data_IF_949082400340
#
_entry.id   IF_949082400340
#
_cell.length_a   1.000
_cell.length_b   1.000
_cell.length_c   1.000
_cell.angle_alpha   90.00
_cell.angle_beta   90.00
_cell.angle_gamma   90.00
#
_symmetry.space_group_name_H-M   'P 1'
#
loop_
_entity.id
_entity.type
_entity.pdbx_description
1 polymer ?
#
# COMPACT_ATOMS: atom_id res chain seq x y z
N UNK A 1 -22.10 -29.44 2.16
CA UNK A 1 -23.82 -29.92 2.62
C UNK A 1 -24.12 -28.48 1.19
N UNK A 2 -24.13 -27.46 1.28
CA UNK A 2 -24.76 -26.83 0.47
C UNK A 2 -24.04 -27.00 -1.05
N UNK A 3 -22.47 -26.51 -1.17
CA UNK A 3 -22.03 -27.23 -2.15
C UNK A 3 -22.03 -28.15 -3.30
N UNK A 4 -22.53 -29.28 -2.91
CA UNK A 4 -22.42 -31.01 -2.91
C UNK A 4 -24.43 -30.67 -3.45
N UNK A 5 -24.96 -30.09 -3.18
CA UNK A 5 -26.71 -29.32 -3.69
C UNK A 5 -26.24 -28.84 -4.60
N UNK A 6 -25.51 -27.70 -4.64
CA UNK A 6 -25.32 -26.58 -5.81
C UNK A 6 -24.31 -28.06 -7.04
N UNK A 7 -23.68 -28.73 -6.75
CA UNK A 7 -23.09 -29.34 -7.80
C UNK A 7 -24.41 -30.96 -8.40
N UNK A 8 -24.90 -31.13 -7.60
CA UNK A 8 -25.70 -32.12 -7.74
C UNK A 8 -27.34 -31.15 -8.97
N UNK A 9 -27.53 -30.12 -8.40
CA UNK A 9 -28.46 -29.29 -9.07
C UNK A 9 -28.01 -28.57 -10.28
N UNK A 10 -26.84 -27.89 -9.94
CA UNK A 10 -26.23 -27.41 -11.77
C UNK A 10 -26.29 -28.46 -12.67
N UNK A 11 -25.70 -29.93 -12.57
CA UNK A 11 -25.54 -31.24 -13.35
C UNK A 11 -27.30 -31.34 -13.60
N UNK A 12 -28.20 -30.83 -13.42
CA UNK A 12 -29.40 -31.39 -13.76
C UNK A 12 -30.35 -30.83 -15.18
N UNK A 13 -30.39 -31.91 -15.74
CA UNK A 13 -30.76 -31.68 -17.11
C UNK A 13 -29.44 -31.90 -18.16
N UNK A 14 -28.35 -32.32 -17.57
CA UNK A 14 -27.18 -33.11 -18.55
C UNK A 14 -27.84 -34.35 -19.37
N UNK A 15 -27.92 -34.07 -19.96
CA UNK A 15 -27.74 -35.48 -20.77
C UNK A 15 -26.35 -36.04 -21.11
N UNK A 16 -26.04 -37.06 -20.35
CA UNK A 16 -25.11 -37.30 -20.83
C UNK A 16 -25.65 -37.94 -22.16
N UNK A 17 -24.82 -37.91 -23.21
CA UNK A 17 -25.06 -38.19 -25.04
C UNK A 17 -25.01 -39.66 -24.73
N UNK A 18 -26.51 -39.60 -24.91
CA UNK A 18 -27.18 -41.59 -24.44
C UNK A 18 -26.05 -42.20 -25.08
N UNK A 19 -25.38 -43.14 -24.62
CA UNK A 19 -24.41 -44.06 -24.97
C UNK A 19 -25.25 -44.97 -26.50
N UNK A 20 -26.47 -44.90 -27.31
CA UNK A 20 -27.28 -44.75 -28.16
C UNK A 20 -26.17 -43.58 -29.17
N UNK A 21 -26.53 -42.81 -28.84
CA UNK A 21 -26.14 -41.75 -29.66
C UNK A 21 -24.98 -41.27 -30.39
N UNK A 22 -24.28 -42.09 -29.05
CA UNK A 22 -22.81 -41.91 -29.70
C UNK A 22 -22.16 -42.73 -30.03
N UNK A 23 -22.44 -44.41 -29.88
CA UNK A 23 -22.96 -45.60 -30.71
C UNK A 23 -23.63 -45.17 -32.30
N UNK A 24 -24.85 -44.75 -32.48
CA UNK A 24 -25.19 -44.93 -33.87
C UNK A 24 -24.37 -43.65 -34.51
N UNK A 25 -23.06 -42.60 -33.93
CA UNK A 25 -22.91 -41.46 -34.72
C UNK A 25 -21.13 -42.69 -35.12
N UNK A 26 -20.87 -43.56 -33.88
CA UNK A 26 -19.42 -44.51 -33.87
C UNK A 26 -19.80 -45.62 -35.64
N UNK A 27 -21.23 -45.99 -35.26
CA UNK A 27 -21.53 -47.20 -36.27
C UNK A 27 -21.61 -46.39 -37.77
N UNK A 28 -22.04 -44.94 -37.69
CA UNK A 28 -22.36 -44.10 -38.96
C UNK A 28 -20.63 -43.84 -39.58
N UNK A 29 -19.99 -43.65 -38.29
CA UNK A 29 -18.70 -43.38 -38.55
C UNK A 29 -17.50 -44.70 -39.54
N UNK A 30 -18.36 -46.02 -38.92
CA UNK A 30 -17.40 -47.08 -39.09
C UNK A 30 -17.99 -47.53 -40.51
N UNK A 31 -18.90 -46.92 -41.08
CA UNK A 31 -19.82 -46.74 -42.52
C UNK A 31 -19.29 -45.91 -42.99
N UNK A 32 -18.52 -44.41 -42.62
CA UNK A 32 -18.18 -43.51 -43.69
C UNK A 32 -16.61 -43.68 -43.81
N UNK A 33 -15.68 -44.00 -44.95
CA UNK A 33 -14.59 -44.51 -45.13
C UNK A 33 -13.30 -43.34 -44.88
N UNK A 34 -13.60 -42.26 -43.81
CA UNK A 34 -13.06 -41.19 -43.13
C UNK A 34 -12.50 -41.40 -42.13
N UNK A 35 -11.20 -41.26 -41.64
CA UNK A 35 -10.01 -41.56 -40.58
C UNK A 35 -10.47 -40.46 -39.85
N UNK A 36 -11.56 -40.47 -39.08
CA UNK A 36 -11.61 -39.34 -37.76
C UNK A 36 -11.70 -40.54 -36.95
N UNK A 37 -10.87 -39.91 -35.85
CA UNK A 37 -10.55 -40.59 -34.21
C UNK A 37 -11.96 -41.28 -33.89
N UNK A 38 -12.38 -42.18 -33.51
CA UNK A 38 -13.23 -43.09 -33.05
C UNK A 38 -13.77 -42.87 -31.46
N UNK A 39 -13.77 -42.01 -30.49
CA UNK A 39 -14.24 -41.15 -29.60
C UNK A 39 -14.31 -39.94 -30.05
N UNK A 40 -14.84 -38.92 -30.22
CA UNK A 40 -14.86 -37.70 -29.52
C UNK A 40 -14.53 -37.24 -28.57
N UNK A 41 -13.69 -37.11 -28.05
CA UNK A 41 -12.97 -36.34 -27.16
C UNK A 41 -13.68 -35.39 -26.27
N UNK A 42 -14.34 -34.22 -27.61
CA UNK A 42 -14.95 -33.16 -27.42
C UNK A 42 -16.22 -32.81 -26.77
N UNK A 43 -17.09 -34.26 -26.32
CA UNK A 43 -17.83 -34.56 -25.66
C UNK A 43 -17.74 -34.16 -23.99
N UNK A 44 -17.71 -32.75 -23.81
CA UNK A 44 -18.20 -32.24 -22.89
C UNK A 44 -19.74 -31.95 -22.91
N UNK A 45 -20.12 -33.10 -21.73
CA UNK A 45 -21.38 -32.87 -21.48
C UNK A 45 -21.89 -31.15 -20.86
N UNK A 46 -22.28 -30.67 -22.22
CA UNK A 46 -23.02 -29.67 -21.66
C UNK A 46 -24.26 -29.46 -21.34
N UNK A 47 -24.61 -29.29 -20.06
CA UNK A 47 -25.82 -29.13 -19.36
C UNK A 47 -26.88 -27.78 -19.21
N UNK A 48 -27.94 -27.60 -19.60
CA UNK A 48 -28.70 -26.27 -20.15
C UNK A 48 -28.49 -25.76 -19.16
N UNK A 49 -28.31 -26.20 -17.53
CA UNK A 49 -27.61 -24.88 -16.55
C UNK A 49 -25.94 -24.85 -16.58
N UNK A 50 -24.64 -25.12 -17.19
CA UNK A 50 -23.80 -24.99 -17.19
C UNK A 50 -23.22 -23.77 -17.30
N UNK A 51 -23.89 -22.57 -18.35
CA UNK A 51 -23.62 -21.52 -18.48
C UNK A 51 -24.01 -20.86 -17.00
N UNK A 52 -25.17 -21.33 -16.13
CA UNK A 52 -24.90 -20.41 -15.18
C UNK A 52 -24.53 -20.83 -13.93
N UNK A 53 -24.04 -22.22 -13.86
CA UNK A 53 -23.65 -22.91 -12.59
C UNK A 53 -21.98 -23.30 -12.98
N UNK A 54 -21.71 -23.05 -14.06
CA UNK A 54 -20.06 -23.51 -14.18
C UNK A 54 -19.13 -22.85 -13.55
N UNK A 55 -19.51 -21.49 -13.49
CA UNK A 55 -18.27 -20.80 -12.28
C UNK A 55 -18.01 -21.45 -10.92
N UNK A 56 -19.40 -21.86 -10.25
CA UNK A 56 -19.66 -22.52 -9.02
C UNK A 56 -19.24 -24.04 -8.79
N UNK A 57 -19.42 -24.72 -9.79
CA UNK A 57 -18.88 -26.29 -10.11
C UNK A 57 -17.40 -26.36 -10.55
N UNK A 58 -16.78 -25.59 -10.93
CA UNK A 58 -15.30 -25.19 -11.60
C UNK A 58 -14.47 -25.27 -10.20
N UNK A 59 -15.20 -24.61 -8.65
CA UNK A 59 -14.70 -24.53 -7.24
C UNK A 59 -14.69 -25.90 -6.88
N UNK A 60 -15.63 -26.45 -7.26
CA UNK A 60 -15.76 -27.92 -6.70
C UNK A 60 -15.49 -29.21 -7.52
N UNK A 61 -15.53 -28.55 -8.86
CA UNK A 61 -14.42 -30.25 -9.58
C UNK A 61 -13.23 -29.79 -9.73
N UNK A 62 -13.27 -31.68 -10.11
CA UNK A 62 -11.14 -31.59 -10.72
C UNK A 62 -11.89 -31.72 -12.42
N UNK A 63 -11.14 -30.45 -13.06
CA UNK A 63 -11.16 -30.16 -14.32
C UNK A 63 -10.66 -31.29 -15.21
N UNK A 64 -11.54 -32.33 -16.10
CA UNK A 64 -10.14 -33.31 -16.50
C UNK A 64 -10.00 -32.29 -17.84
N UNK A 65 -8.32 -32.70 -17.88
CA UNK A 65 -7.11 -32.58 -18.82
C UNK A 65 -6.73 -30.94 -18.56
N UNK A 66 -5.30 -31.31 -18.15
CA UNK A 66 -4.01 -30.54 -17.52
C UNK A 66 -4.54 -29.59 -18.81
N UNK A 67 -4.27 -28.27 -18.95
CA UNK A 67 -3.59 -27.06 -19.02
C UNK A 67 -4.63 -25.80 -18.35
N UNK A 68 -4.08 -25.32 -16.92
CA UNK A 68 -4.11 -24.36 -16.22
C UNK A 68 -3.59 -24.11 -14.91
N UNK A 69 -2.34 -23.37 -15.11
CA UNK A 69 -1.74 -23.29 -13.80
C UNK A 69 -1.54 -22.82 -12.82
N UNK A 70 -3.28 -22.64 -12.55
CA UNK A 70 -3.66 -21.60 -11.89
C UNK A 70 -5.10 -21.58 -11.13
N UNK A 71 -5.44 -22.98 -10.87
CA UNK A 71 -7.08 -23.41 -10.58
C UNK A 71 -7.41 -23.08 -9.34
N UNK A 72 -7.72 -21.97 -8.77
CA UNK A 72 -8.46 -21.76 -7.54
C UNK A 72 -9.38 -22.64 -6.82
N UNK A 73 -9.85 -23.20 -5.93
CA UNK A 73 -10.12 -24.02 -5.32
C UNK A 73 -11.19 -23.79 -4.10
N UNK A 74 -12.37 -24.42 -3.90
CA UNK A 74 -12.88 -24.39 -2.27
C UNK A 74 -11.98 -25.16 -1.93
N UNK A 75 -11.29 -26.25 -2.08
CA UNK A 75 -10.72 -27.15 -0.94
C UNK A 75 -9.66 -26.59 -0.12
N UNK A 76 -8.67 -25.61 -0.95
CA UNK A 76 -7.65 -24.50 -1.44
C UNK A 76 -7.91 -23.71 0.24
N UNK A 77 -9.27 -22.90 -0.27
CA UNK A 77 -10.02 -21.63 0.63
C UNK A 77 -9.89 -22.28 1.97
N UNK A 78 -10.85 -23.47 2.00
CA UNK A 78 -11.68 -23.91 3.29
C UNK A 78 -10.10 -24.56 4.31
N UNK A 79 -8.88 -24.79 3.63
CA UNK A 79 -7.75 -25.15 4.33
C UNK A 79 -7.18 -24.05 4.95
N UNK A 80 -6.89 -22.90 4.09
CA UNK A 80 -6.58 -21.60 4.35
C UNK A 80 -6.93 -20.90 5.75
N UNK A 81 -8.74 -20.84 5.18
CA UNK A 81 -9.83 -20.49 6.60
C UNK A 81 -9.43 -21.28 7.75
N UNK A 82 -9.40 -22.54 7.60
CA UNK A 82 -9.00 -23.01 9.05
C UNK A 82 -7.77 -22.62 9.70
N UNK A 83 -6.56 -23.09 8.66
CA UNK A 83 -5.19 -22.25 9.38
C UNK A 83 -5.53 -21.10 10.06
N UNK A 84 -5.90 -19.88 9.37
CA UNK A 84 -6.61 -18.58 10.14
C UNK A 84 -6.76 -19.03 11.27
N UNK A 85 -8.06 -19.88 10.91
CA UNK A 85 -9.02 -20.41 12.52
C UNK A 85 -8.30 -20.51 13.20
N UNK A 86 -7.36 -21.66 13.03
CA UNK A 86 -6.57 -22.10 14.34
C UNK A 86 -5.34 -21.25 15.03
N UNK A 87 -4.79 -20.10 13.95
CA UNK A 87 -4.02 -19.47 14.76
C UNK A 87 -4.90 -18.20 15.63
N UNK A 88 -5.83 -17.70 14.97
CA UNK A 88 -6.38 -17.06 15.79
C UNK A 88 -7.02 -17.81 17.11
N UNK A 89 -7.15 -19.26 17.19
CA UNK A 89 -7.58 -19.86 18.43
C UNK A 89 -6.35 -19.49 19.05
N UNK A 90 -5.02 -19.97 19.27
CA UNK A 90 -4.27 -20.29 19.57
C UNK A 90 -3.98 -18.46 20.18
N UNK A 91 -4.31 -17.83 19.91
CA UNK A 91 -4.11 -16.01 20.09
C UNK A 91 -4.97 -15.94 21.38
N UNK A 92 -6.56 -16.72 21.26
CA UNK A 92 -7.64 -16.47 21.92
C UNK A 92 -6.99 -17.19 23.18
N UNK A 93 -6.27 -18.60 23.17
CA UNK A 93 -5.77 -19.31 24.14
C UNK A 93 -4.55 -19.02 24.59
N UNK A 94 -4.11 -17.96 24.54
CA UNK A 94 -2.65 -17.77 25.00
C UNK A 94 -2.91 -16.96 26.58
N UNK A 95 -1.47 -17.51 26.99
CA UNK A 95 -1.52 -16.97 28.67
C UNK A 95 -1.93 -15.20 28.37
N UNK A 96 -1.69 -14.52 27.59
CA UNK A 96 -1.75 -12.91 27.23
C UNK A 96 -2.42 -12.96 26.07
N UNK A 97 -3.83 -12.85 25.35
CA UNK A 97 -4.29 -12.96 24.26
C UNK A 97 -4.36 -11.61 23.71
N UNK A 98 -4.18 -10.32 24.68
CA UNK A 98 -4.10 -9.11 24.04
C UNK A 98 -2.32 -9.03 23.12
N UNK A 99 -1.62 -8.95 24.29
CA UNK A 99 -0.10 -9.14 23.92
C UNK A 99 -0.19 -9.80 22.09
N UNK A 100 -0.52 -11.23 22.59
CA UNK A 100 -1.06 -11.81 21.39
C UNK A 100 -1.20 -11.64 20.32
N UNK A 101 -2.76 -10.72 20.42
CA UNK A 101 -3.29 -10.01 19.09
C UNK A 101 -2.83 -8.86 18.68
N UNK A 102 -2.04 -8.27 19.19
CA UNK A 102 -1.09 -7.18 19.38
C UNK A 102 -0.33 -7.50 18.47
N UNK A 103 0.41 -8.56 18.70
CA UNK A 103 1.97 -8.90 18.09
C UNK A 103 1.36 -9.78 16.30
N UNK A 104 0.67 -10.44 16.31
CA UNK A 104 -0.37 -10.97 15.35
C UNK A 104 -0.72 -10.03 13.77
N UNK A 105 -0.97 -8.56 14.66
CA UNK A 105 -1.19 -7.18 13.85
C UNK A 105 -0.46 -6.59 13.14
N UNK A 106 0.56 -6.32 14.29
CA UNK A 106 1.57 -5.80 13.83
C UNK A 106 2.47 -6.35 13.29
N UNK A 107 2.37 -8.07 13.30
CA UNK A 107 3.02 -8.93 11.92
C UNK A 107 2.54 -8.31 10.59
N UNK A 108 1.13 -8.10 10.56
CA UNK A 108 0.59 -7.62 9.19
C UNK A 108 0.70 -6.57 8.57
N UNK A 109 1.04 -5.30 10.01
CA UNK A 109 1.38 -3.80 9.14
C UNK A 109 2.70 -3.76 8.89
N UNK A 110 3.65 -4.56 9.24
CA UNK A 110 5.39 -5.17 8.89
C UNK A 110 5.36 -5.89 7.65
N UNK A 111 4.43 -6.52 7.54
CA UNK A 111 4.64 -7.37 5.85
C UNK A 111 4.48 -8.88 6.14
N UNK A 112 4.56 -9.07 7.17
CA UNK A 112 5.11 -10.73 8.05
C UNK A 112 4.37 -11.38 8.06
N UNK A 113 2.81 -10.78 8.36
CA UNK A 113 1.18 -11.74 8.32
C UNK A 113 0.75 -11.80 7.69
N UNK A 114 1.76 -12.86 6.42
CA UNK A 114 1.48 -12.86 5.44
C UNK A 114 0.00 -13.68 5.24
N UNK A 115 0.16 -14.92 5.86
CA UNK A 115 -0.78 -15.75 5.49
C UNK A 115 -2.36 -15.33 6.00
N UNK A 116 -2.38 -14.12 6.88
CA UNK A 116 -4.06 -13.81 6.89
C UNK A 116 -4.35 -12.98 5.30
N UNK A 117 -3.45 -12.33 5.42
CA UNK A 117 -3.53 -11.33 3.99
C UNK A 117 -3.58 -11.77 2.66
N UNK A 118 -2.80 -13.09 2.87
CA UNK A 118 -2.89 -13.78 1.35
C UNK A 118 -4.32 -14.63 1.61
N UNK A 119 -4.84 -14.90 2.52
CA UNK A 119 -6.41 -15.70 2.56
C UNK A 119 -7.53 -15.19 2.29
N UNK A 120 -7.36 -13.83 2.50
CA UNK A 120 -8.30 -12.56 2.02
C UNK A 120 -8.06 -12.26 0.66
N UNK A 121 -6.50 -12.49 0.20
CA UNK A 121 -6.21 -12.50 -1.45
C UNK A 121 -7.11 -13.13 -2.00
N UNK A 122 -6.91 -14.53 -1.70
CA UNK A 122 -7.54 -15.81 -2.50
C UNK A 122 -8.75 -16.09 -2.12
N UNK A 123 -9.77 -15.46 -0.84
CA UNK A 123 -11.25 -15.37 -1.28
C UNK A 123 -11.83 -14.19 -2.41
N UNK A 124 -10.84 -12.87 -2.63
CA UNK A 124 -11.10 -11.97 -3.67
C UNK A 124 -10.89 -12.23 -5.03
N UNK A 125 -10.19 -13.31 -4.96
CA UNK A 125 -9.64 -14.18 -6.09
C UNK A 125 -11.18 -15.07 -6.46
N UNK A 126 -10.99 -15.86 -5.76
CA UNK A 126 -12.63 -17.03 -5.67
C UNK A 126 -13.73 -16.17 -5.65
N UNK A 127 -14.07 -15.26 -5.12
CA UNK A 127 -15.24 -14.45 -5.52
C UNK A 127 -15.02 -13.94 -6.98
N UNK A 128 -14.39 -13.13 -7.25
CA UNK A 128 -14.22 -12.55 -8.64
C UNK A 128 -14.78 -13.54 -9.90
N UNK A 129 -13.62 -14.77 -9.70
CA UNK A 129 -13.73 -15.93 -11.16
C UNK A 129 -14.98 -16.03 -10.86
N UNK A 130 -15.98 -16.02 -9.81
CA UNK A 130 -17.21 -16.49 -9.90
C UNK A 130 -18.48 -15.68 -10.98
N UNK A 131 -17.74 -14.57 -11.74
CA UNK A 131 -18.37 -13.52 -12.37
C UNK A 131 -19.39 -12.45 -11.87
N UNK A 132 -20.29 -11.71 -12.47
CA UNK A 132 -20.77 -10.74 -11.99
C UNK A 132 -21.95 -11.55 -11.25
N UNK A 133 -22.42 -12.42 -12.00
CA UNK A 133 -23.99 -13.13 -11.45
C UNK A 133 -23.99 -13.29 -10.46
N UNK A 134 -22.76 -13.80 -9.44
CA UNK A 134 -22.80 -14.60 -8.59
C UNK A 134 -21.77 -13.70 -7.73
N UNK A 135 -21.56 -12.56 -8.05
CA UNK A 135 -21.12 -11.27 -6.90
C UNK A 135 -21.14 -11.39 -5.63
N UNK A 136 -22.66 -11.22 -5.58
CA UNK A 136 -23.44 -11.10 -4.36
C UNK A 136 -22.92 -12.51 -3.50
N UNK A 137 -23.11 -13.80 -3.87
CA UNK A 137 -22.45 -15.05 -3.29
C UNK A 137 -20.82 -15.26 -2.73
N UNK A 138 -20.68 -14.80 -4.11
CA UNK A 138 -18.85 -14.77 -3.81
C UNK A 138 -18.42 -13.97 -2.41
N UNK A 139 -19.08 -12.86 -2.43
CA UNK A 139 -18.62 -11.48 -1.54
C UNK A 139 -19.31 -12.58 -0.09
N UNK A 140 -19.76 -13.06 -0.31
CA UNK A 140 -20.94 -13.05 1.42
C UNK A 140 -20.13 -14.18 1.98
N UNK A 141 -19.50 -15.30 1.03
CA UNK A 141 -19.33 -16.59 1.30
C UNK A 141 -17.70 -16.86 1.16
N UNK A 142 -16.94 -16.00 0.63
CA UNK A 142 -15.50 -16.24 0.46
C UNK A 142 -14.57 -14.87 0.98
N UNK A 143 -15.66 -13.44 0.94
CA UNK A 143 -14.65 -12.55 1.34
C UNK A 143 -15.12 -11.86 2.97
N UNK A 144 -16.32 -11.76 3.32
CA UNK A 144 -16.93 -11.19 3.97
C UNK A 144 -16.38 -11.44 5.37
N UNK A 145 -16.76 -13.27 5.61
CA UNK A 145 -15.99 -13.76 6.94
C UNK A 145 -14.77 -13.24 7.74
N UNK A 146 -14.02 -13.67 6.44
CA UNK A 146 -12.34 -12.67 6.62
C UNK A 146 -12.55 -11.78 6.47
N UNK A 147 -13.11 -11.19 6.04
CA UNK A 147 -13.23 -9.16 6.25
C UNK A 147 -13.28 -8.91 7.70
N UNK A 148 -14.43 -9.64 8.58
CA UNK A 148 -14.84 -9.56 10.06
C UNK A 148 -13.99 -10.02 10.89
N UNK A 149 -13.75 -11.38 10.80
CA UNK A 149 -12.26 -11.69 11.03
C UNK A 149 -11.02 -10.80 11.44
N UNK A 150 -10.71 -10.03 10.26
CA UNK A 150 -10.12 -9.23 10.60
C UNK A 150 -9.75 -8.07 10.83
N UNK A 151 -10.93 -7.64 11.05
CA UNK A 151 -11.53 -6.10 11.69
C UNK A 151 -11.67 -6.10 13.11
N UNK A 152 -12.08 -6.97 13.59
CA UNK A 152 -11.77 -7.67 15.21
C UNK A 152 -10.24 -7.52 15.26
N UNK A 153 -9.45 -8.26 14.61
CA UNK A 153 -8.19 -8.33 14.92
C UNK A 153 -6.97 -6.99 14.82
N UNK A 154 -7.66 -6.16 13.76
CA UNK A 154 -6.73 -5.25 13.73
C UNK A 154 -6.80 -3.86 14.42
N UNK A 155 -7.94 -3.75 14.99
CA UNK A 155 -9.02 -2.40 15.57
C UNK A 155 -8.05 -2.50 16.92
N UNK A 156 -7.46 -3.13 17.51
CA UNK A 156 -6.91 -2.93 19.28
C UNK A 156 -5.24 -2.83 18.55
N UNK A 157 -5.08 -3.27 17.62
CA UNK A 157 -3.33 -3.38 17.17
C UNK A 157 -3.19 -1.63 16.60
N UNK A 158 -4.34 -1.25 15.85
CA UNK A 158 -4.11 -0.17 15.45
C UNK A 158 -4.19 1.26 16.27
N UNK A 159 -5.12 0.91 17.10
CA UNK A 159 -4.53 1.82 18.71
C UNK A 159 -3.28 1.73 19.25
N UNK A 160 -2.37 0.62 19.20
CA UNK A 160 -1.54 0.03 19.84
C UNK A 160 -0.48 0.85 18.91
N UNK A 161 -0.62 0.76 17.49
CA UNK A 161 0.38 1.28 16.72
C UNK A 161 0.25 3.14 16.83
N UNK A 162 -1.04 3.50 16.64
CA UNK A 162 -1.11 5.23 16.77
C UNK A 162 0.18 5.27 18.64
N UNK A 163 -0.17 4.43 19.69
CA UNK A 163 0.56 4.43 20.86
C UNK A 163 1.77 4.35 20.78
N UNK A 164 2.24 3.72 19.97
CA UNK A 164 3.98 3.13 19.26
C UNK A 164 4.49 4.72 18.74
N UNK A 165 3.37 5.25 17.59
CA UNK A 165 3.88 6.86 16.68
C UNK A 165 3.86 7.33 17.41
N UNK A 166 3.16 7.85 18.21
CA UNK A 166 3.33 8.54 19.02
C UNK A 166 4.04 8.40 20.32
N UNK A 167 4.70 7.38 20.86
CA UNK A 167 5.78 7.23 21.94
C UNK A 167 7.24 7.44 21.02
N UNK A 168 7.53 7.04 19.97
CA UNK A 168 8.64 6.80 19.20
C UNK A 168 9.31 7.90 18.50
N UNK A 169 7.76 8.94 18.00
CA UNK A 169 8.21 10.00 17.12
C UNK A 169 7.52 11.22 17.50
N UNK A 170 6.44 11.48 17.38
CA UNK A 170 5.83 12.18 17.85
C UNK A 170 5.81 13.07 19.51
N UNK A 171 6.01 12.29 20.46
CA UNK A 171 6.19 13.31 21.57
C UNK A 171 7.63 14.08 21.77
N UNK A 172 8.74 12.87 21.11
CA UNK A 172 10.17 13.70 21.00
C UNK A 172 10.05 15.12 20.27
N UNK A 173 9.40 14.89 18.76
CA UNK A 173 9.58 15.34 17.94
C UNK A 173 8.96 17.21 18.62
N UNK A 174 7.55 17.04 19.08
CA UNK A 174 6.73 18.04 19.54
C UNK A 174 7.73 18.52 21.13
N UNK A 175 8.33 18.06 22.23
CA UNK A 175 9.49 18.82 23.03
C UNK A 175 10.29 19.18 21.95
N UNK A 176 11.08 18.43 21.41
CA UNK A 176 12.41 19.14 20.31
C UNK A 176 12.14 20.31 19.45
N UNK A 177 10.96 20.63 18.96
CA UNK A 177 10.61 21.55 17.97
C UNK A 177 8.75 22.47 18.17
N UNK A 178 8.47 21.96 18.83
CA UNK A 178 7.06 22.11 18.95
C UNK A 178 6.94 24.01 19.50
N UNK A 179 7.95 24.54 19.97
CA UNK A 179 7.72 26.14 20.19
C UNK A 179 8.89 26.77 19.68
N UNK A 180 9.16 26.36 18.71
CA UNK A 180 10.75 26.77 17.84
C UNK A 180 10.02 27.13 16.41
N UNK A 181 11.02 28.29 16.15
CA UNK A 181 11.07 28.44 14.58
C UNK A 181 11.63 26.97 13.27
N UNK A 182 10.89 26.83 12.39
CA UNK A 182 9.91 27.32 11.52
C UNK A 182 8.54 26.88 11.90
N UNK A 183 8.31 25.89 13.05
CA UNK A 183 7.22 25.25 13.69
C UNK A 183 6.50 26.44 14.54
N UNK A 184 6.74 27.41 15.22
CA UNK A 184 6.47 28.27 15.95
C UNK A 184 6.49 29.76 15.09
N UNK A 185 6.67 30.83 15.63
CA UNK A 185 6.82 32.36 15.17
C UNK A 185 7.50 33.01 16.40
N UNK A 186 8.92 32.32 16.75
CA UNK A 186 9.19 32.48 18.13
C UNK A 186 11.02 32.86 17.55
N UNK A 187 11.83 33.53 18.48
CA UNK A 187 13.41 33.71 18.08
C UNK A 187 14.06 32.43 18.37
N UNK A 188 13.74 31.43 18.71
CA UNK A 188 14.26 29.97 19.01
C UNK A 188 13.96 28.97 18.22
N UNK A 189 15.47 29.00 17.78
CA UNK A 189 15.29 27.94 16.13
C UNK A 189 15.68 26.52 16.84
N UNK A 190 14.79 26.11 15.40
CA UNK A 190 14.68 24.25 15.71
C UNK A 190 16.31 23.96 15.15
N UNK A 191 16.95 22.77 16.21
CA UNK A 191 17.84 22.53 15.81
C UNK A 191 18.08 21.56 14.53
N UNK A 192 18.84 21.90 13.40
CA UNK A 192 18.77 21.32 11.29
C UNK A 192 19.35 20.35 12.02
N UNK A 193 20.11 19.90 12.54
CA UNK A 193 21.10 18.66 12.77
C UNK A 193 20.13 17.82 13.64
N UNK A 194 19.07 18.28 14.67
CA UNK A 194 18.25 17.60 15.34
C UNK A 194 17.36 17.06 14.02
N UNK A 195 16.88 17.85 12.68
CA UNK A 195 15.51 17.73 11.99
C UNK A 195 16.57 16.85 11.21
N UNK A 196 17.43 16.46 10.55
CA UNK A 196 18.14 15.89 9.89
C UNK A 196 18.18 14.33 10.40
N UNK A 197 18.04 13.91 12.12
CA UNK A 197 18.11 12.79 12.37
C UNK A 197 16.74 12.02 12.47
N UNK A 198 15.62 13.44 12.15
CA UNK A 198 14.71 12.51 11.53
C UNK A 198 13.96 12.50 10.79
N UNK A 199 14.25 13.63 9.63
CA UNK A 199 14.22 13.60 7.74
C UNK A 199 14.83 12.80 7.27
N UNK A 200 16.08 12.19 7.67
CA UNK A 200 17.36 11.74 6.64
C UNK A 200 16.76 10.25 6.41
N UNK A 201 17.51 9.57 5.35
CA UNK A 201 16.77 8.49 4.38
C UNK A 201 16.70 7.39 5.67
N UNK A 202 18.04 7.39 6.62
CA UNK A 202 17.95 6.98 7.54
C UNK A 202 17.56 6.88 8.87
N UNK A 203 16.65 8.18 8.86
CA UNK A 203 15.70 8.92 10.03
C UNK A 203 14.73 8.20 10.39
N UNK A 204 14.62 9.11 12.31
CA UNK A 204 14.08 8.38 12.86
C UNK A 204 12.94 8.02 12.08
N UNK A 205 11.62 9.05 10.89
CA UNK A 205 10.56 8.95 10.41
C UNK A 205 10.31 7.62 10.01
N UNK A 206 11.41 7.60 8.76
CA UNK A 206 11.86 6.67 7.80
C UNK A 206 12.05 5.42 8.54
N UNK A 207 12.72 4.96 9.29
CA UNK A 207 12.76 4.08 10.33
C UNK A 207 11.38 3.60 10.34
N UNK A 208 10.97 4.58 11.10
CA UNK A 208 9.54 3.83 11.52
C UNK A 208 8.70 3.29 10.43
N UNK A 209 8.53 4.11 9.80
CA UNK A 209 7.41 3.42 8.50
C UNK A 209 8.04 2.46 7.75
N UNK A 210 9.25 1.97 7.58
CA UNK A 210 9.92 0.89 6.75
C UNK A 210 9.53 -0.32 8.08
N UNK A 211 9.83 -0.54 9.57
CA UNK A 211 9.93 -0.95 10.54
C UNK A 211 8.21 -1.55 10.48
N UNK A 212 7.58 -0.56 10.88
CA UNK A 212 6.31 -0.79 11.12
C UNK A 212 4.94 -0.73 10.44
N UNK A 213 5.37 0.06 9.22
CA UNK A 213 4.09 0.19 8.05
C UNK A 213 3.84 -0.57 7.27
N UNK A 214 5.57 -1.26 6.34
CA UNK A 214 5.76 -1.57 5.39
C UNK A 214 5.05 -2.84 4.62
N UNK A 215 3.98 -3.11 5.61
CA UNK A 215 3.20 -4.08 4.97
C UNK A 215 2.03 -3.59 4.43
N UNK A 216 1.90 -2.21 4.75
CA UNK A 216 0.30 -1.19 4.53
C UNK A 216 0.47 0.02 3.73
N UNK A 217 2.24 0.83 3.74
CA UNK A 217 2.79 1.68 3.25
C UNK A 217 4.04 1.44 2.67
N UNK A 218 3.89 1.68 1.55
CA UNK A 218 4.91 1.81 0.83
C UNK A 218 5.45 3.18 0.00
N UNK A 219 6.80 2.99 -0.50
CA UNK A 219 7.23 3.76 -1.30
C UNK A 219 7.45 3.78 -2.47
N UNK A 220 6.07 5.21 -3.16
CA UNK A 220 6.46 5.40 -4.57
C UNK A 220 7.38 6.48 -4.94
N UNK A 221 8.38 6.68 -5.13
CA UNK A 221 9.90 7.77 -5.71
C UNK A 221 9.65 8.22 -4.38
N UNK A 222 9.68 9.90 -4.02
CA UNK A 222 9.65 10.49 -2.98
C UNK A 222 7.92 10.37 -2.08
N UNK A 223 7.32 9.48 -2.33
CA UNK A 223 5.74 9.77 -1.24
C UNK A 223 5.26 8.25 -0.55
N UNK A 224 4.80 8.39 0.32
CA UNK A 224 4.38 6.98 1.04
C UNK A 224 3.22 7.16 0.77
N UNK A 225 2.23 5.94 0.22
CA UNK A 225 1.33 5.48 -0.80
C UNK A 225 0.92 4.15 0.10
N UNK A 226 -0.64 4.54 0.38
CA UNK A 226 -1.00 2.71 1.20
C UNK A 226 -0.97 2.14 0.32
N UNK A 227 -0.83 0.93 0.74
CA UNK A 227 -0.73 -0.63 -0.15
C UNK A 227 -2.34 -1.06 0.03
N UNK A 228 -3.31 -0.97 -0.81
CA UNK A 228 -4.33 -0.83 -1.47
C UNK A 228 -4.79 -2.83 -1.67
N UNK A 229 -3.80 -3.59 -1.56
CA UNK A 229 -3.89 -5.16 -1.48
C UNK A 229 -4.26 -5.45 0.07
N UNK A 230 -2.84 -4.81 0.41
CA UNK A 230 -2.84 -5.40 2.38
C UNK A 230 -3.22 -4.51 3.12
N UNK A 231 -3.99 -3.33 3.04
CA UNK A 231 -4.45 -2.31 3.63
C UNK A 231 -5.88 -2.41 3.81
N UNK A 232 -6.62 -3.18 3.52
CA UNK A 232 -8.11 -3.61 3.08
C UNK A 232 -8.21 -3.67 4.44
N UNK A 233 -9.57 -2.88 4.85
CA UNK A 233 -10.31 -2.59 6.19
C UNK A 233 -9.29 -1.79 7.38
N UNK A 234 -8.70 -0.90 6.81
CA UNK A 234 -7.42 0.43 7.08
C UNK A 234 -7.79 1.78 6.40
N UNK A 235 -8.05 2.76 7.74
CA UNK A 235 -8.10 3.95 6.75
C UNK A 235 -7.33 4.72 7.39
N UNK A 236 -6.68 4.99 6.91
CA UNK A 236 -5.05 6.19 7.12
C UNK A 236 -5.75 7.28 7.34
N UNK A 237 -5.55 8.35 8.52
CA UNK A 237 -5.64 9.86 8.42
C UNK A 237 -5.03 10.25 7.33
N UNK A 238 -5.62 11.22 6.49
CA UNK A 238 -5.36 12.08 5.68
C UNK A 238 -4.38 12.67 5.90
N UNK A 239 -4.48 13.52 7.00
CA UNK A 239 -3.51 14.50 7.62
C UNK A 239 -2.02 13.91 7.70
N UNK A 240 -2.08 12.70 8.34
CA UNK A 240 -0.93 11.67 8.44
C UNK A 240 0.21 12.03 7.18
N UNK A 241 -0.96 11.36 6.66
CA UNK A 241 0.11 11.08 4.98
C UNK A 241 0.26 12.25 4.20
N UNK A 242 -0.68 13.02 4.51
CA UNK A 242 0.00 14.91 4.18
C UNK A 242 0.94 15.12 4.82
N UNK A 243 1.39 15.13 5.86
CA UNK A 243 2.50 15.52 7.38
C UNK A 243 3.94 14.45 6.79
N UNK A 244 3.60 13.26 6.53
CA UNK A 244 4.77 12.41 5.87
C UNK A 244 5.51 12.76 4.85
N UNK A 245 4.33 12.98 3.86
CA UNK A 245 4.97 12.98 2.33
C UNK A 245 5.72 15.08 2.63
N UNK A 246 5.08 15.73 3.15
CA UNK A 246 5.59 16.79 3.00
C UNK A 246 7.07 16.96 3.80
N UNK A 247 6.91 15.87 4.84
CA UNK A 247 8.57 15.78 5.31
C UNK A 247 9.20 14.82 4.83
N UNK A 248 9.13 14.48 3.65
CA UNK A 248 9.59 13.58 2.67
C UNK A 248 10.01 14.27 1.50
N UNK A 249 9.05 15.04 1.07
CA UNK A 249 8.96 16.35 0.17
C UNK A 249 10.83 17.16 0.65
N UNK A 250 10.31 17.44 2.13
CA UNK A 250 11.51 18.73 2.32
C UNK A 250 12.93 17.86 2.43
N UNK A 251 12.77 16.50 2.96
CA UNK A 251 14.21 15.31 3.02
C UNK A 251 14.92 15.53 2.02
N UNK A 252 13.91 15.12 0.73
CA UNK A 252 14.57 15.13 -0.43
C UNK A 252 15.36 16.21 -1.10
N UNK A 253 14.67 17.57 -0.87
CA UNK A 253 15.21 18.64 -1.16
C UNK A 253 16.19 19.47 -0.38
N UNK A 254 16.42 19.50 0.71
CA UNK A 254 16.95 19.84 1.58
C UNK A 254 18.43 19.38 2.58
N UNK A 255 17.87 17.84 2.99
CA UNK A 255 18.45 16.80 3.56
C UNK A 255 19.33 15.59 2.88
N UNK A 256 19.31 15.44 1.42
CA UNK A 256 20.55 14.85 0.41
C UNK A 256 21.60 13.95 1.33
N UNK A 257 21.76 14.87 2.36
CA UNK A 257 23.54 14.16 2.37
C UNK A 257 23.48 13.79 4.24
N UNK A 258 22.40 13.64 4.49
CA UNK A 258 22.10 13.09 6.13
C UNK A 258 22.26 14.70 7.13
N UNK A 259 22.43 15.81 6.13
CA UNK A 259 22.50 17.24 6.98
C UNK A 259 21.92 17.92 6.03
N UNK A 260 21.79 19.14 6.96
CA UNK A 260 20.73 20.01 6.22
C UNK A 260 21.92 21.10 4.82
N UNK A 261 21.13 20.79 3.62
CA UNK A 261 22.45 20.98 2.35
C UNK A 261 21.35 21.48 1.14
N UNK A 262 21.32 23.06 0.91
CA UNK A 262 20.44 23.48 -0.03
C UNK A 262 21.76 24.28 -0.98
N UNK A 263 21.69 24.16 -2.38
CA UNK A 263 22.09 25.08 -3.42
C UNK A 263 21.17 25.91 -4.07
N UNK A 264 21.11 27.20 -4.13
CA UNK A 264 20.26 27.80 -4.87
C UNK A 264 21.23 29.59 -5.54
N UNK A 265 20.47 30.15 -6.25
CA UNK A 265 21.11 31.25 -6.86
C UNK A 265 19.95 32.13 -6.78
N UNK A 266 20.86 33.34 -6.80
CA UNK A 266 19.64 34.60 -6.61
C UNK A 266 20.36 35.96 -7.61
N UNK A 267 19.56 35.99 -8.39
CA UNK A 267 19.35 37.33 -9.12
C UNK A 267 18.84 38.67 -9.22
N UNK A 268 19.86 39.64 -8.49
CA UNK A 268 19.10 40.80 -8.23
C UNK A 268 18.33 41.63 -9.04
N UNK A 269 17.09 42.43 -8.44
CA UNK A 269 16.53 42.76 -9.25
C UNK A 269 16.59 44.84 -9.10
N UNK A 270 15.95 45.20 -10.10
CA UNK A 270 15.93 46.86 -9.89
C UNK A 270 14.50 47.06 -9.46
N UNK A 271 14.51 47.96 -8.81
CA UNK A 271 13.28 49.23 -7.87
C UNK A 271 13.56 50.05 -7.90
N UNK A 272 12.27 51.29 -8.53
CA UNK A 272 12.51 52.77 -8.56
C UNK A 272 12.85 53.09 -6.98
N UNK A 273 14.35 54.42 -7.12
CA UNK A 273 14.63 54.96 -5.91
C UNK A 273 15.60 54.17 -4.86
N UNK A 274 15.88 53.00 -5.36
CA UNK A 274 16.83 52.14 -4.54
C UNK A 274 18.53 52.35 -5.81
N UNK A 275 19.10 52.64 -5.26
CA UNK A 275 20.43 52.79 -5.64
C UNK A 275 21.35 51.48 -5.89
N UNK A 276 21.27 51.37 -4.33
CA UNK A 276 22.03 50.01 -3.66
C UNK A 276 21.40 48.79 -3.04
N UNK A 277 21.62 47.80 -3.39
CA UNK A 277 20.96 47.01 -2.60
C UNK A 277 22.12 45.78 -1.89
N UNK A 278 22.10 45.33 -0.37
CA UNK A 278 22.88 43.92 -0.23
C UNK A 278 22.40 43.48 0.45
N UNK A 279 22.44 42.05 0.03
CA UNK A 279 21.88 40.70 0.64
C UNK A 279 23.06 40.26 1.27
N UNK A 280 23.18 39.80 2.39
CA UNK A 280 23.83 38.76 3.38
C UNK A 280 23.10 37.91 3.75
N UNK A 281 23.81 36.56 3.67
CA UNK A 281 23.45 35.21 4.20
C UNK A 281 24.49 34.33 4.51
N UNK A 282 24.08 33.98 5.77
CA UNK A 282 25.60 33.33 6.02
C UNK A 282 27.01 33.05 5.79
N UNK A 283 27.20 34.34 5.77
CA UNK A 283 28.67 35.12 5.24
C UNK A 283 29.03 35.20 4.32
N UNK A 284 27.86 34.96 2.53
CA UNK A 284 27.72 35.32 1.72
C UNK A 284 27.21 36.73 0.89
N UNK A 285 27.60 37.76 0.67
CA UNK A 285 26.63 38.85 -0.03
C UNK A 285 26.76 39.05 -1.21
N UNK A 286 25.39 39.60 -1.95
CA UNK A 286 25.55 40.07 -2.63
C UNK A 286 25.09 41.74 -2.83
N UNK A 287 26.13 42.27 -3.59
CA UNK A 287 26.00 43.77 -3.49
C UNK A 287 25.40 44.21 -5.32
N UNK A 288 24.48 44.87 -5.02
CA UNK A 288 23.96 45.29 -6.53
C UNK A 288 23.51 46.84 -6.42
N UNK A 289 24.09 47.97 -7.14
CA UNK A 289 23.94 49.22 -7.84
C UNK A 289 23.40 49.35 -8.80
N UNK A 290 22.87 48.46 -9.57
CA UNK A 290 21.93 48.96 -10.59
C UNK A 290 23.08 48.34 -11.65
N UNK A 291 23.93 48.08 -11.38
CA UNK A 291 25.07 47.26 -13.16
C UNK A 291 23.91 46.31 -13.66
N UNK A 292 24.60 45.58 -14.74
CA UNK A 292 24.11 44.47 -15.67
C UNK A 292 23.51 43.21 -14.42
N UNK A 293 22.67 42.91 -14.35
CA UNK A 293 22.38 41.64 -13.30
C UNK A 293 23.11 40.23 -13.63
N UNK A 294 23.33 39.46 -12.56
CA UNK A 294 24.29 38.46 -13.17
C UNK A 294 23.60 37.37 -11.94
N UNK A 295 23.28 36.41 -12.26
CA UNK A 295 23.22 34.95 -11.45
C UNK A 295 24.50 34.37 -10.29
N UNK A 296 24.54 34.64 -8.84
CA UNK A 296 25.19 34.51 -8.02
C UNK A 296 24.71 33.26 -6.76
N UNK A 297 25.49 32.27 -6.98
CA UNK A 297 25.15 31.12 -5.78
C UNK A 297 25.15 31.11 -4.77
N UNK A 298 24.63 30.26 -4.06
CA UNK A 298 24.01 30.46 -2.90
C UNK A 298 24.35 29.13 -1.95
N UNK A 299 24.88 28.56 -1.00
CA UNK A 299 24.32 27.77 0.08
C UNK A 299 24.24 28.07 1.05
N UNK A 300 22.86 27.36 2.09
CA UNK A 300 22.46 27.46 2.44
C UNK A 300 22.41 26.02 3.27
N UNK A 301 22.85 25.60 4.99
CA UNK A 301 23.30 26.50 5.62
C UNK A 301 24.67 27.17 4.73
N UNK A 302 25.20 28.00 5.30
CA UNK A 302 26.20 28.85 4.80
C UNK A 302 27.63 28.17 6.16
N UNK A 303 28.82 28.18 5.41
CA UNK A 303 29.93 28.33 6.21
C UNK A 303 30.57 29.08 7.53
N UNK A 304 29.81 29.37 8.48
CA UNK A 304 30.64 31.00 9.05
C UNK A 304 29.82 30.49 10.27
N UNK A 305 31.02 31.29 11.48
CA UNK A 305 30.65 31.47 12.74
C UNK A 305 29.40 32.06 13.48
N UNK A 306 29.01 32.96 12.50
CA UNK A 306 28.02 34.05 12.51
C UNK A 306 26.63 33.95 11.64
N UNK A 307 25.86 32.97 11.86
CA UNK A 307 24.55 32.54 10.40
C UNK A 307 23.99 33.61 10.91
N UNK A 308 23.10 34.04 9.78
CA UNK A 308 21.87 34.70 10.06
C UNK A 308 21.75 35.44 8.35
N UNK A 309 20.39 35.99 8.32
CA UNK A 309 20.52 36.88 7.17
C UNK A 309 20.35 38.14 7.47
N UNK A 310 20.77 39.07 6.86
CA UNK A 310 20.40 40.70 6.36
C UNK A 310 20.05 41.33 5.04
N UNK A 311 18.84 42.14 4.92
CA UNK A 311 18.78 43.11 3.58
C UNK A 311 18.95 44.52 3.86
N UNK A 312 20.19 45.08 3.58
CA UNK A 312 20.20 46.93 3.50
C UNK A 312 19.82 47.54 2.17
N UNK A 313 19.66 48.39 1.93
CA UNK A 313 19.17 49.17 1.09
C UNK A 313 19.56 50.82 0.94
N UNK A 314 20.46 51.33 -0.17
CA UNK A 314 20.20 52.77 -0.13
C UNK A 314 19.63 53.36 -1.12
N UNK A 315 18.73 54.45 -0.58
CA UNK A 315 17.22 55.03 -1.59
C UNK A 315 18.00 56.58 -2.01
N UNK A 316 17.78 56.93 -3.06
CA UNK A 316 17.88 58.29 -3.89
C UNK A 316 17.82 59.53 -2.88
N UNK A 317 16.90 59.31 -1.77
CA UNK A 317 16.43 59.80 -0.81
C UNK A 317 17.45 60.28 0.39
N UNK A 318 17.75 59.24 0.92
CA UNK A 318 18.46 58.99 2.16
C UNK A 318 19.93 58.97 1.77
N UNK A 319 20.28 60.73 1.27
CA UNK A 319 21.67 60.57 1.38
C UNK A 319 22.24 61.64 2.66
#
# INVERSE_FOLDING_TARGET
ALMNTLNVQGHTGETGEAITDSLVKSAKHLLSRDNAPAIDQSATTHGPLDDTFGPVLALTGKQPDGNSDSQLSLQTFLTRVTQVRLHLQQVTDATDPQAMTQALAQAVFQGKGVDLTDTQNYGNLVAAELGQEWRSFGQTVFVRPLAQAWQQVLTPAAESLNTQWQSAVVSDWNRAFGGRYPFQDTDSEASLTLLAKYLSTTGRLNTFLKTSLNGVLHQEGSRWVPDALNGQGLTFNPAFLNAINTLSHVSDVAFTTDAARLQFELRPGTAAGVMETDFRTDGQTLTYANQMPEWQHFTWPGDTTSPGASLSWMSVQAG
#
